data_IF_350926707020
#
_entry.id   IF_350926707020
#
_cell.length_a   1.000
_cell.length_b   1.000
_cell.length_c   1.000
_cell.angle_alpha   90.00
_cell.angle_beta   90.00
_cell.angle_gamma   90.00
#
_symmetry.space_group_name_H-M   'P 1'
#
loop_
_entity.id
_entity.type
_entity.pdbx_description
1 polymer ?
#
# COMPACT_ATOMS: atom_id res chain seq x y z
N UNK A 1 12.00 -39.50 -2.98
CA UNK A 1 12.40 -38.57 -3.78
C UNK A 1 12.87 -37.41 -3.39
N UNK A 2 14.40 -37.04 -3.23
CA UNK A 2 14.43 -36.22 -2.36
C UNK A 2 14.16 -34.46 -3.42
N UNK A 3 14.05 -33.06 -2.63
CA UNK A 3 13.56 -31.68 -3.45
C UNK A 3 14.88 -31.77 -4.74
N UNK A 4 15.96 -32.06 -4.38
CA UNK A 4 17.40 -31.96 -5.19
C UNK A 4 16.83 -32.75 -6.54
N UNK A 5 15.91 -34.30 -6.35
CA UNK A 5 15.80 -34.75 -8.30
C UNK A 5 14.65 -34.33 -8.86
N UNK A 6 13.92 -33.81 -8.21
CA UNK A 6 12.36 -33.18 -8.78
C UNK A 6 13.09 -31.57 -9.11
N UNK A 7 14.10 -31.02 -8.72
CA UNK A 7 14.63 -29.53 -9.44
C UNK A 7 15.41 -29.49 -10.74
N UNK A 8 16.37 -31.13 -10.60
CA UNK A 8 17.26 -31.49 -11.67
C UNK A 8 16.49 -31.96 -12.60
N UNK A 9 15.00 -32.93 -12.69
CA UNK A 9 14.23 -33.27 -13.74
C UNK A 9 13.77 -32.21 -14.14
N UNK A 10 13.09 -31.08 -13.52
CA UNK A 10 12.92 -29.85 -13.97
C UNK A 10 13.72 -28.75 -14.51
N UNK A 11 15.10 -29.21 -14.54
CA UNK A 11 16.16 -28.62 -15.38
C UNK A 11 16.39 -29.06 -17.09
N UNK A 12 16.38 -30.45 -16.15
CA UNK A 12 16.34 -31.51 -17.73
C UNK A 12 15.11 -30.92 -18.62
N UNK A 13 14.18 -30.86 -18.19
CA UNK A 13 12.96 -31.37 -18.88
C UNK A 13 12.79 -29.35 -19.72
N UNK A 14 13.22 -28.47 -18.87
CA UNK A 14 13.25 -27.50 -19.84
C UNK A 14 14.62 -27.00 -20.36
N UNK A 15 15.42 -27.76 -20.12
CA UNK A 15 16.55 -27.86 -21.11
C UNK A 15 17.57 -26.94 -20.77
N UNK A 16 17.64 -26.16 -19.55
CA UNK A 16 18.30 -24.99 -19.04
C UNK A 16 18.57 -25.55 -17.44
N UNK A 17 19.88 -24.43 -17.05
CA UNK A 17 20.13 -24.92 -15.93
C UNK A 17 19.44 -23.49 -14.62
N UNK A 18 18.72 -24.06 -13.83
CA UNK A 18 17.92 -22.60 -13.22
C UNK A 18 18.64 -22.79 -11.55
N UNK A 19 19.49 -23.39 -11.37
CA UNK A 19 19.99 -23.10 -10.14
C UNK A 19 21.67 -23.20 -10.06
N UNK A 20 22.63 -22.38 -9.22
CA UNK A 20 23.88 -22.04 -9.15
C UNK A 20 23.90 -23.26 -8.17
N UNK A 21 24.73 -24.03 -7.66
CA UNK A 21 24.94 -24.47 -6.40
C UNK A 21 26.68 -23.90 -5.94
N UNK A 22 26.96 -23.12 -4.98
CA UNK A 22 27.89 -23.24 -4.58
C UNK A 22 28.05 -23.88 -2.45
N UNK A 23 29.47 -23.43 -2.61
CA UNK A 23 29.39 -23.95 -0.87
C UNK A 23 28.54 -22.94 0.39
N UNK A 24 28.41 -21.82 -0.41
CA UNK A 24 27.41 -20.85 0.27
C UNK A 24 26.13 -20.51 0.06
N UNK A 25 25.37 -22.11 -0.46
CA UNK A 25 23.97 -21.87 -0.69
C UNK A 25 23.97 -22.04 -2.24
N UNK A 26 22.15 -22.32 -2.60
CA UNK A 26 22.08 -22.22 -3.86
C UNK A 26 20.92 -21.04 -4.17
N UNK A 27 21.66 -20.30 -5.13
CA UNK A 27 21.11 -19.30 -6.38
C UNK A 27 20.39 -19.63 -7.40
N UNK A 28 19.60 -18.67 -7.96
CA UNK A 28 18.95 -18.73 -9.00
C UNK A 28 19.69 -18.36 -10.25
N UNK A 29 19.77 -19.17 -11.40
CA UNK A 29 20.67 -18.24 -12.71
C UNK A 29 19.40 -17.42 -13.32
N UNK A 30 20.13 -16.61 -14.47
CA UNK A 30 18.70 -15.91 -15.31
C UNK A 30 17.70 -16.36 -16.31
N UNK A 31 17.78 -18.22 -15.82
CA UNK A 31 16.93 -18.82 -16.91
C UNK A 31 16.17 -19.13 -15.34
N UNK A 32 16.59 -19.45 -14.51
CA UNK A 32 15.91 -19.57 -13.03
C UNK A 32 14.93 -18.45 -12.79
N UNK A 33 15.57 -17.22 -13.01
CA UNK A 33 14.63 -16.26 -12.40
C UNK A 33 13.40 -15.88 -13.42
N UNK A 34 13.30 -15.95 -14.75
CA UNK A 34 12.56 -16.22 -15.49
C UNK A 34 11.54 -17.71 -15.29
N UNK A 35 12.33 -18.75 -15.26
CA UNK A 35 11.17 -19.90 -14.87
C UNK A 35 10.61 -19.54 -13.12
N UNK A 36 11.18 -19.11 -12.49
CA UNK A 36 10.38 -18.77 -11.24
C UNK A 36 9.12 -17.45 -11.25
N UNK A 37 9.23 -16.67 -12.37
CA UNK A 37 8.19 -15.96 -12.84
C UNK A 37 7.08 -16.73 -13.17
N UNK A 38 7.29 -17.40 -14.15
CA UNK A 38 6.58 -17.99 -15.11
C UNK A 38 5.48 -19.14 -14.42
N UNK A 39 6.60 -20.06 -13.34
CA UNK A 39 6.14 -20.83 -12.15
C UNK A 39 4.94 -19.94 -11.25
N UNK A 40 5.39 -19.10 -11.07
CA UNK A 40 4.36 -18.36 -9.68
C UNK A 40 3.30 -18.01 -9.90
N UNK A 41 3.27 -17.64 -11.72
CA UNK A 41 1.95 -17.43 -12.07
C UNK A 41 1.50 -18.32 -12.19
N UNK A 42 1.66 -19.15 -12.75
CA UNK A 42 0.99 -20.64 -13.43
C UNK A 42 0.10 -21.16 -12.31
N UNK A 43 0.98 -20.82 -11.01
CA UNK A 43 0.71 -21.59 -9.75
C UNK A 43 -0.39 -20.88 -9.32
N UNK A 44 -0.79 -19.67 -9.13
CA UNK A 44 -1.70 -18.80 -8.62
C UNK A 44 -2.59 -18.90 -10.10
N UNK A 45 -2.63 -18.60 -11.01
CA UNK A 45 -3.96 -19.20 -12.08
C UNK A 45 -4.32 -20.53 -11.40
N UNK A 46 -3.69 -21.54 -11.29
CA UNK A 46 -4.16 -22.64 -10.48
C UNK A 46 -5.20 -22.33 -9.51
N UNK A 47 -4.40 -21.79 -8.45
CA UNK A 47 -5.33 -21.61 -7.13
C UNK A 47 -6.18 -20.83 -7.53
N UNK A 48 -6.68 -19.69 -7.74
CA UNK A 48 -7.44 -19.09 -8.55
C UNK A 48 -8.92 -20.15 -9.40
N UNK A 49 -8.31 -21.02 -10.05
CA UNK A 49 -9.18 -21.76 -10.76
C UNK A 49 -9.96 -22.92 -9.79
N UNK A 50 -8.88 -23.28 -8.90
CA UNK A 50 -9.40 -24.07 -7.58
C UNK A 50 -10.27 -23.46 -7.10
N UNK A 51 -10.34 -22.44 -6.58
CA UNK A 51 -11.20 -21.45 -6.01
C UNK A 51 -12.65 -20.86 -6.46
N UNK A 52 -12.64 -20.73 -7.72
CA UNK A 52 -13.46 -20.97 -8.56
C UNK A 52 -14.91 -21.91 -8.78
N UNK A 53 -14.06 -23.14 -8.75
CA UNK A 53 -14.39 -24.78 -8.54
C UNK A 53 -15.21 -25.32 -7.42
N UNK A 54 -14.32 -24.43 -6.27
CA UNK A 54 -14.86 -24.71 -4.69
C UNK A 54 -16.15 -24.32 -4.38
N UNK A 55 -16.72 -22.63 -5.24
CA UNK A 55 -17.78 -22.34 -4.85
C UNK A 55 -19.40 -23.28 -4.82
N UNK A 56 -19.60 -23.36 -3.44
CA UNK A 56 -21.17 -23.74 -3.36
C UNK A 56 -21.51 -22.61 -3.58
N UNK A 57 -22.62 -22.67 -4.39
CA UNK A 57 -23.55 -22.02 -4.70
C UNK A 57 -24.82 -20.24 -3.40
N UNK A 58 -24.23 -20.83 -2.41
CA UNK A 58 -24.51 -20.24 -1.58
C UNK A 58 -24.08 -19.68 -0.38
N UNK A 59 -22.62 -19.65 -0.55
CA UNK A 59 -21.96 -19.49 0.38
C UNK A 59 -20.49 -18.65 0.42
N UNK A 60 -20.10 -17.63 0.39
CA UNK A 60 -18.91 -16.63 0.10
C UNK A 60 -17.47 -17.53 0.80
N UNK A 61 -16.59 -17.97 0.21
CA UNK A 61 -15.32 -18.25 0.59
C UNK A 61 -14.97 -18.48 -0.58
N UNK A 62 -13.13 -19.12 -0.35
CA UNK A 62 -11.70 -18.85 -0.60
C UNK A 62 -11.19 -18.01 0.10
N UNK A 63 -9.89 -17.98 -1.03
CA UNK A 63 -9.02 -16.67 -0.39
C UNK A 63 -8.79 -15.30 -0.72
N UNK A 64 -8.98 -14.18 -0.17
CA UNK A 64 -8.64 -12.69 -0.57
C UNK A 64 -7.38 -12.30 -0.13
N UNK A 65 -7.03 -12.57 -1.21
CA UNK A 65 -5.66 -11.89 -1.11
C UNK A 65 -5.34 -10.04 -1.51
N UNK A 66 -4.78 -9.98 -0.32
CA UNK A 66 -5.22 -8.11 -1.16
C UNK A 66 -3.61 -7.85 -0.45
N UNK A 67 -3.22 -6.65 -1.08
CA UNK A 67 -1.67 -5.98 -0.69
C UNK A 67 -2.34 -4.71 -0.47
N UNK A 68 -1.91 -3.80 0.46
CA UNK A 68 -1.87 -2.33 1.17
C UNK A 68 -1.33 -1.49 1.23
N UNK A 69 -1.20 -0.58 0.64
CA UNK A 69 0.03 0.85 1.39
C UNK A 69 -0.41 0.60 2.94
N UNK A 70 0.86 0.71 3.45
CA UNK A 70 1.65 0.84 5.12
C UNK A 70 0.60 1.96 5.70
N UNK A 71 0.28 2.86 5.13
CA UNK A 71 -0.97 4.02 6.31
C UNK A 71 -2.08 3.61 6.43
N UNK A 72 -2.94 3.00 4.90
CA UNK A 72 -4.23 2.50 4.82
C UNK A 72 -4.28 1.50 5.85
N UNK A 73 -3.35 0.68 5.63
CA UNK A 73 -3.49 -0.70 6.73
C UNK A 73 -3.20 -0.39 8.24
N UNK A 74 -2.91 0.50 8.84
CA UNK A 74 -3.03 1.06 10.14
C UNK A 74 -4.22 1.76 10.71
N UNK A 75 -4.71 2.60 9.48
CA UNK A 75 -5.24 3.59 10.04
C UNK A 75 -6.60 3.47 9.53
N UNK A 76 -7.11 2.42 8.63
CA UNK A 76 -8.54 2.43 7.92
C UNK A 76 -8.59 1.04 7.98
N UNK A 77 -7.65 0.09 7.04
CA UNK A 77 -8.34 -1.36 7.52
C UNK A 77 -8.54 -2.05 8.52
N UNK A 78 -8.67 -1.91 9.43
CA UNK A 78 -8.63 -3.06 10.45
C UNK A 78 -10.35 -2.69 10.70
N UNK A 79 -11.35 -1.81 10.21
CA UNK A 79 -12.37 -1.40 10.51
C UNK A 79 -13.25 -2.28 9.11
N UNK A 80 -12.70 -1.85 8.10
CA UNK A 80 -13.07 -2.86 6.90
C UNK A 80 -12.88 -4.23 6.99
N UNK A 81 -12.18 -4.91 7.97
CA UNK A 81 -11.45 -6.18 7.71
C UNK A 81 -12.24 -7.19 8.89
N UNK A 82 -12.81 -6.06 9.91
CA UNK A 82 -13.61 -6.61 10.91
C UNK A 82 -15.33 -6.75 10.19
N UNK A 83 -15.98 -6.00 9.95
CA UNK A 83 -16.87 -5.68 8.80
C UNK A 83 -16.92 -6.68 8.11
N UNK A 84 -15.60 -7.10 7.17
CA UNK A 84 -16.04 -8.27 6.02
C UNK A 84 -15.93 -9.94 6.79
N UNK A 85 -14.93 -9.84 7.85
CA UNK A 85 -15.09 -10.62 8.18
C UNK A 85 -16.12 -11.41 9.23
N UNK A 86 -16.59 -10.52 9.18
CA UNK A 86 -18.76 -10.61 9.80
C UNK A 86 -18.92 -11.12 9.33
N UNK A 87 -19.47 -10.92 7.82
CA UNK A 87 -20.19 -10.78 7.21
C UNK A 87 -19.81 -12.07 5.92
N UNK A 88 -18.34 -12.49 5.91
CA UNK A 88 -17.63 -13.62 4.94
C UNK A 88 -16.71 -14.49 5.81
N UNK A 89 -17.52 -15.64 6.97
CA UNK A 89 -16.72 -16.28 7.72
C UNK A 89 -15.77 -17.35 7.17
N UNK A 90 -16.34 -17.33 6.00
CA UNK A 90 -15.75 -18.77 5.44
C UNK A 90 -14.82 -18.48 4.51
N UNK A 91 -13.85 -17.33 4.58
CA UNK A 91 -13.40 -16.14 3.31
C UNK A 91 -11.72 -16.10 4.31
N UNK A 92 -10.85 -17.10 3.61
CA UNK A 92 -9.39 -16.43 4.56
C UNK A 92 -8.73 -15.37 3.81
N UNK A 93 -8.19 -14.85 4.64
CA UNK A 93 -7.58 -13.42 4.46
C UNK A 93 -5.93 -13.47 4.20
N UNK A 94 -5.46 -12.89 3.28
CA UNK A 94 -4.26 -13.05 2.96
C UNK A 94 -3.50 -11.69 2.92
N UNK A 95 -3.43 -10.57 3.73
CA UNK A 95 -3.47 -8.73 3.62
C UNK A 95 -1.53 -8.90 4.12
N UNK A 96 -0.67 -8.84 3.12
CA UNK A 96 0.45 -7.27 2.90
C UNK A 96 0.18 -6.48 3.20
N UNK A 97 1.56 -5.70 3.51
CA UNK A 97 2.14 -4.40 3.54
C UNK A 97 2.94 -3.98 3.32
N UNK A 98 2.62 -2.62 2.11
CA UNK A 98 3.86 -2.41 1.44
C UNK A 98 3.59 -0.75 1.58
N UNK A 99 4.91 -0.20 0.79
CA UNK A 99 4.94 1.16 0.10
C UNK A 99 3.71 1.07 -1.19
N UNK A 100 3.22 1.62 -1.58
CA UNK A 100 2.40 1.84 -2.69
C UNK A 100 2.70 1.69 -4.35
N UNK A 101 4.02 1.95 -4.52
CA UNK A 101 4.64 1.16 -5.69
C UNK A 101 4.72 -0.45 -5.60
N UNK A 102 4.85 -1.06 -4.48
CA UNK A 102 5.40 -2.10 -4.84
C UNK A 102 4.25 -2.83 -4.75
N UNK A 103 2.57 -2.20 -4.11
CA UNK A 103 1.71 -2.77 -4.03
C UNK A 103 1.02 -2.87 -5.16
N UNK A 104 1.17 -1.91 -5.99
CA UNK A 104 1.11 -2.17 -7.72
C UNK A 104 2.24 -2.97 -8.29
N UNK A 105 3.03 -3.10 -8.16
CA UNK A 105 3.54 -4.65 -8.87
C UNK A 105 3.58 -5.80 -8.11
N UNK A 106 3.10 -6.13 -7.12
CA UNK A 106 2.39 -7.01 -6.49
C UNK A 106 0.79 -7.70 -7.24
N UNK A 107 0.51 -6.07 -7.56
CA UNK A 107 -0.82 -6.54 -8.37
C UNK A 107 -0.67 -6.64 -9.68
N UNK A 108 0.47 -5.99 -10.13
CA UNK A 108 0.66 -6.74 -12.01
C UNK A 108 1.46 -8.02 -12.06
N UNK A 109 2.04 -8.46 -10.74
CA UNK A 109 2.39 -9.79 -10.75
C UNK A 109 1.32 -10.72 -10.80
N UNK A 110 0.07 -10.18 -10.88
CA UNK A 110 -0.95 -11.66 -10.43
C UNK A 110 -0.81 -12.18 -9.03
N UNK A 111 0.05 -11.30 -7.62
CA UNK A 111 0.22 -12.42 -6.28
C UNK A 111 -0.97 -12.08 -5.66
N UNK A 112 -1.66 -10.69 -6.20
CA UNK A 112 -3.08 -10.49 -5.23
C UNK A 112 -3.98 -10.42 -5.76
N UNK A 113 -5.50 -10.28 -4.99
CA UNK A 113 -6.61 -10.06 -6.21
C UNK A 113 -7.06 -8.75 -6.43
N UNK A 114 -6.33 -8.00 -5.51
CA UNK A 114 -6.43 -5.97 -5.27
C UNK A 114 -5.69 -5.63 -4.46
N UNK A 115 -5.16 -4.36 -4.74
CA UNK A 115 -4.50 -3.52 -3.89
C UNK A 115 -4.61 -2.27 -3.64
N UNK A 116 -4.92 -1.89 -2.51
CA UNK A 116 -5.10 -0.39 -1.79
C UNK A 116 -3.58 0.67 -1.92
N UNK A 117 -3.79 1.55 -2.41
CA UNK A 117 -2.66 2.55 -2.73
C UNK A 117 -3.20 3.75 -2.67
N UNK A 118 -1.94 5.06 -2.32
CA UNK A 118 -1.97 6.24 -1.66
C UNK A 118 -0.74 7.07 -2.89
N UNK A 119 -2.18 7.86 -3.69
CA UNK A 119 -1.15 8.49 -4.98
C UNK A 119 -1.58 8.22 -6.28
N UNK A 120 -1.54 8.81 -7.00
CA UNK A 120 -1.93 8.77 -8.39
C UNK A 120 -1.13 7.56 -9.40
N UNK A 121 -1.14 6.38 -9.95
CA UNK A 121 -1.26 5.35 -10.22
C UNK A 121 -1.79 5.35 -11.75
N UNK A 122 -0.85 4.70 -13.05
CA UNK A 122 -1.42 4.59 -13.84
C UNK A 122 -1.87 3.41 -13.77
N UNK A 123 -3.14 2.43 -13.66
CA UNK A 123 -3.79 1.38 -13.69
C UNK A 123 -5.18 1.53 -14.79
N UNK A 124 -5.03 0.37 -15.70
CA UNK A 124 -5.73 0.58 -16.82
C UNK A 124 -7.24 -0.22 -16.46
N UNK A 125 -7.07 -0.90 -15.73
CA UNK A 125 -8.28 -1.95 -15.35
C UNK A 125 -9.35 -1.29 -13.71
N UNK A 126 -9.56 -1.96 -12.91
CA UNK A 126 -10.51 -1.63 -12.03
C UNK A 126 -9.21 -0.76 -11.04
N UNK A 127 -10.46 1.19 -11.26
CA UNK A 127 -9.87 2.03 -10.19
C UNK A 127 -10.80 2.44 -9.29
N UNK A 128 -10.63 2.58 -8.25
CA UNK A 128 -11.98 3.23 -7.61
C UNK A 128 -11.13 4.24 -6.28
N UNK A 129 -11.51 5.62 -6.47
CA UNK A 129 -11.31 6.28 -5.47
C UNK A 129 -11.68 6.13 -3.95
N UNK A 130 -11.24 5.56 -2.85
CA UNK A 130 -11.86 5.45 -1.52
C UNK A 130 -11.36 6.56 -0.65
N UNK A 131 -10.71 7.41 -0.69
CA UNK A 131 -10.68 8.63 0.11
C UNK A 131 -10.11 9.67 -0.56
N UNK A 132 -10.34 10.99 -0.35
CA UNK A 132 -9.48 12.18 -0.49
C UNK A 132 -9.39 13.08 0.36
N UNK A 133 -8.16 12.94 0.67
CA UNK A 133 -7.94 13.73 2.61
C UNK A 133 -7.12 15.05 2.44
N UNK A 134 -7.57 15.88 3.39
CA UNK A 134 -6.45 17.21 3.57
C UNK A 134 -5.15 16.44 4.15
N UNK A 135 -3.94 17.51 3.16
CA UNK A 135 -2.55 17.31 3.73
C UNK A 135 -2.77 18.36 4.38
N UNK A 136 -2.08 18.28 5.77
CA UNK A 136 -1.81 19.40 7.25
C UNK A 136 -0.71 19.58 7.81
N UNK A 137 -0.28 21.17 7.64
CA UNK A 137 0.66 21.38 8.45
C UNK A 137 0.47 20.88 9.99
N UNK A 138 1.22 19.92 11.06
CA UNK A 138 1.49 19.85 12.60
C UNK A 138 2.94 20.18 13.10
N UNK A 139 1.97 20.39 14.07
CA UNK A 139 2.92 20.87 15.51
C UNK A 139 2.33 20.90 16.68
N UNK A 140 3.46 20.51 17.63
CA UNK A 140 2.63 20.73 19.30
C UNK A 140 2.10 21.35 19.54
N UNK A 141 1.20 21.19 20.71
CA UNK A 141 0.48 22.62 21.47
C UNK A 141 1.61 23.42 22.16
N UNK A 142 2.82 22.75 22.36
CA UNK A 142 3.85 23.42 22.82
C UNK A 142 3.99 25.01 22.69
N UNK A 143 4.42 24.39 21.08
CA UNK A 143 4.76 24.99 20.24
C UNK A 143 3.86 26.28 19.07
N UNK A 144 2.80 26.26 19.57
CA UNK A 144 1.90 26.63 19.05
C UNK A 144 2.06 28.77 18.87
N UNK A 145 2.84 29.21 19.62
CA UNK A 145 3.25 30.56 19.59
C UNK A 145 4.40 30.46 19.10
N UNK A 146 5.12 29.14 18.68
CA UNK A 146 6.49 29.52 18.13
C UNK A 146 6.38 29.71 16.46
N UNK A 147 6.74 30.63 15.89
CA UNK A 147 6.92 30.58 14.28
C UNK A 147 7.71 29.64 13.88
N UNK A 148 6.99 29.05 12.51
CA UNK A 148 7.44 28.29 12.09
C UNK A 148 8.97 28.30 11.57
N UNK A 149 9.64 28.76 11.28
CA UNK A 149 10.77 29.63 11.12
C UNK A 149 11.69 29.49 12.19
N UNK A 150 11.37 29.27 13.54
CA UNK A 150 12.22 29.13 14.69
C UNK A 150 12.25 27.60 14.94
N UNK A 151 11.05 26.51 14.54
CA UNK A 151 10.62 25.57 15.35
C UNK A 151 11.55 24.28 13.98
N UNK A 152 11.98 23.40 14.05
CA UNK A 152 12.68 22.64 13.43
C UNK A 152 11.68 22.17 12.09
N UNK A 153 12.17 21.61 10.90
CA UNK A 153 11.23 20.66 10.54
C UNK A 153 11.19 19.25 9.85
N UNK A 154 10.59 18.06 10.25
CA UNK A 154 10.37 16.94 9.86
C UNK A 154 10.38 16.73 8.94
N UNK A 155 11.47 16.54 8.25
CA UNK A 155 11.10 15.63 6.94
C UNK A 155 10.60 14.65 7.01
N UNK A 156 9.82 14.18 6.14
CA UNK A 156 9.53 12.59 5.61
C UNK A 156 9.88 11.94 3.80
N UNK A 157 10.17 11.32 3.70
CA UNK A 157 10.49 10.54 2.38
C UNK A 157 8.96 10.11 2.39
N UNK A 158 8.44 10.14 1.16
CA UNK A 158 7.03 9.25 0.54
C UNK A 158 7.18 9.46 -1.33
N UNK A 159 6.39 9.24 -1.95
CA UNK A 159 6.54 9.14 -3.57
C UNK A 159 6.65 10.38 -3.93
N UNK A 160 7.32 10.22 -5.49
CA UNK A 160 7.48 11.48 -6.06
C UNK A 160 6.16 12.44 -6.19
N UNK A 161 5.12 12.04 -6.63
CA UNK A 161 3.95 13.00 -6.59
C UNK A 161 4.06 13.89 -5.00
N UNK A 162 3.72 13.38 -4.03
CA UNK A 162 3.24 13.69 -2.97
C UNK A 162 4.62 14.69 -2.61
N UNK A 163 5.67 14.56 -2.52
CA UNK A 163 6.95 15.45 -2.60
C UNK A 163 6.98 16.65 -3.60
N UNK A 164 6.66 16.12 -4.62
CA UNK A 164 6.42 17.37 -5.88
C UNK A 164 5.44 19.29 -5.17
N UNK A 165 4.15 18.14 -4.26
CA UNK A 165 2.67 18.77 -4.37
C UNK A 165 3.64 19.69 -2.71
N UNK A 166 4.25 18.97 -2.21
CA UNK A 166 4.86 19.20 -0.64
C UNK A 166 6.17 21.03 -0.87
N UNK A 167 6.92 20.12 -2.14
CA UNK A 167 7.78 21.60 -2.32
C UNK A 167 7.09 22.40 -3.12
N UNK A 168 6.19 22.39 -3.90
CA UNK A 168 4.91 23.65 -4.76
C UNK A 168 4.78 24.21 -3.58
N UNK A 169 4.15 23.63 -2.34
CA UNK A 169 3.54 24.23 -1.47
C UNK A 169 4.74 25.24 -0.77
N UNK A 170 5.44 24.48 -0.30
CA UNK A 170 6.79 25.18 0.55
C UNK A 170 7.13 26.31 -0.39
N UNK A 171 7.52 26.41 -1.40
CA UNK A 171 7.94 27.32 -2.31
C UNK A 171 6.68 28.80 -2.73
N UNK A 172 5.54 28.51 -2.93
CA UNK A 172 4.51 29.18 -2.84
C UNK A 172 4.11 29.99 -1.32
N UNK A 173 4.56 29.33 -0.60
CA UNK A 173 4.29 29.83 1.05
C UNK A 173 5.77 30.86 1.30
N UNK A 174 7.22 30.81 0.31
CA UNK A 174 8.61 31.03 1.04
C UNK A 174 9.23 30.43 1.95
N UNK A 175 8.61 29.41 1.71
CA UNK A 175 9.54 28.51 3.37
C UNK A 175 10.80 27.61 3.05
N UNK A 176 11.69 27.17 3.27
CA UNK A 176 13.00 26.50 2.90
C UNK A 176 13.41 26.26 4.24
N UNK A 177 12.36 24.87 4.63
CA UNK A 177 13.13 24.98 5.82
C UNK A 177 14.25 23.58 5.56
N UNK A 178 15.02 23.78 6.25
CA UNK A 178 16.34 22.86 6.49
C UNK A 178 15.76 21.37 7.10
N UNK A 179 16.14 20.17 6.65
CA UNK A 179 15.16 19.05 7.26
C UNK A 179 16.50 18.32 7.33
N UNK A 180 17.00 18.59 8.61
CA UNK A 180 17.66 17.76 9.97
C UNK A 180 17.79 16.59 10.30
N UNK A 181 16.32 16.93 9.99
CA UNK A 181 15.34 15.44 10.59
C UNK A 181 14.57 14.57 9.71
N UNK A 182 14.92 13.58 8.88
CA UNK A 182 14.54 12.74 8.28
C UNK A 182 13.84 11.41 8.96
N UNK A 183 12.56 11.27 8.21
CA UNK A 183 12.23 9.90 9.34
C UNK A 183 11.77 9.07 7.98
N UNK A 184 11.25 7.99 7.41
CA UNK A 184 10.46 7.22 6.89
C UNK A 184 8.90 7.01 6.93
N UNK A 185 9.06 6.73 8.17
CA UNK A 185 7.30 5.96 8.62
C UNK A 185 6.63 7.25 8.97
N UNK A 186 5.57 7.85 8.78
CA UNK A 186 4.44 8.45 8.97
C UNK A 186 3.89 8.53 10.26
N UNK A 187 3.85 7.59 10.65
CA UNK A 187 3.79 7.37 12.62
C UNK A 187 4.84 7.84 13.74
N UNK A 188 5.91 7.70 12.91
CA UNK A 188 7.25 8.01 13.52
C UNK A 188 7.23 9.46 13.28
N UNK A 189 6.59 10.12 12.34
CA UNK A 189 6.94 11.98 11.94
C UNK A 189 5.84 12.48 12.84
N UNK A 190 4.66 11.90 13.12
CA UNK A 190 3.66 12.32 14.22
C UNK A 190 4.14 12.34 15.66
N UNK A 191 4.48 10.99 16.00
CA UNK A 191 5.37 10.94 17.59
C UNK A 191 5.97 11.80 17.46
N UNK A 192 6.89 12.47 16.63
CA UNK A 192 8.14 13.25 16.85
C UNK A 192 7.60 14.50 17.45
N UNK A 193 7.05 14.83 15.81
CA UNK A 193 5.99 16.07 16.44
C UNK A 193 5.44 16.18 17.85
N UNK A 194 4.63 15.19 18.45
CA UNK A 194 4.02 15.30 19.67
C UNK A 194 4.97 15.53 20.68
N UNK A 195 6.29 14.77 20.26
CA UNK A 195 7.57 15.12 21.91
C UNK A 195 7.71 16.77 21.57
N UNK A 196 7.09 17.46 20.88
CA UNK A 196 7.82 18.62 20.33
C UNK A 196 9.03 18.89 19.56
N UNK A 197 9.15 18.10 19.06
CA UNK A 197 10.83 18.29 18.19
C UNK A 197 10.98 19.18 17.31
N UNK A 198 9.49 19.76 16.67
CA UNK A 198 9.18 20.47 15.44
C UNK A 198 8.04 20.58 15.20
N UNK A 199 8.41 20.74 13.51
CA UNK A 199 6.97 20.81 12.99
C UNK A 199 6.57 20.01 11.44
N UNK A 200 5.84 19.36 10.74
CA UNK A 200 5.48 18.47 9.90
C UNK A 200 4.31 18.72 8.86
N UNK A 201 4.62 18.17 7.71
CA UNK A 201 3.54 18.56 6.85
C UNK A 201 3.22 16.88 6.40
N UNK A 202 1.91 16.04 6.61
CA UNK A 202 0.91 15.04 6.74
C UNK A 202 -0.12 15.17 6.15
N UNK A 203 -0.44 13.58 6.01
CA UNK A 203 -1.35 13.87 5.39
C UNK A 203 -2.58 13.13 6.83
N UNK A 204 -3.80 13.75 6.59
CA UNK A 204 -4.91 13.81 7.75
C UNK A 204 -5.06 12.23 8.34
N UNK A 205 -5.01 10.90 7.57
CA UNK A 205 -5.35 10.26 7.46
C UNK A 205 -4.59 9.47 9.55
N UNK A 206 -3.44 10.36 9.68
CA UNK A 206 -2.76 9.82 10.31
C UNK A 206 -2.58 10.55 11.66
N UNK A 207 -4.17 11.09 12.29
CA UNK A 207 -4.01 12.60 12.94
C UNK A 207 -5.47 12.15 13.84
N UNK A 208 -5.86 11.05 13.79
CA UNK A 208 -7.20 9.98 14.48
C UNK A 208 -6.25 10.39 16.25
N UNK A 209 -5.52 10.10 16.52
CA UNK A 209 -4.22 10.42 18.12
C UNK A 209 -3.51 11.24 18.01
N UNK A 210 -3.60 12.62 16.82
CA UNK A 210 -3.13 13.71 17.13
C UNK A 210 -3.25 14.42 18.40
N UNK A 211 -2.53 15.00 19.07
CA UNK A 211 -3.17 15.68 20.57
C UNK A 211 -2.76 17.31 20.04
N UNK A 212 -1.67 17.77 18.81
CA UNK A 212 -1.73 18.44 18.61
C UNK A 212 -2.35 19.98 17.69
N UNK A 213 -1.71 20.74 17.59
CA UNK A 213 -2.42 21.63 16.22
C UNK A 213 -2.17 20.96 14.46
N UNK A 214 -3.10 21.22 13.88
CA UNK A 214 -2.98 20.54 12.59
C UNK A 214 -4.06 21.67 11.95
N UNK A 215 -3.13 22.26 10.49
CA UNK A 215 -3.86 23.22 9.87
C UNK A 215 -3.87 22.51 8.21
N UNK A 216 -5.26 22.13 7.83
CA UNK A 216 -5.22 22.17 6.67
C UNK A 216 -4.39 22.82 5.19
N UNK A 217 -3.88 22.21 4.83
CA UNK A 217 -3.09 23.36 3.57
C UNK A 217 -3.70 23.55 1.98
N UNK A 218 -3.27 24.89 1.95
CA UNK A 218 -4.22 24.88 0.65
C UNK A 218 -3.35 26.13 -0.40
N UNK A 219 -2.97 25.21 -1.60
CA UNK A 219 -2.15 26.07 -2.68
C UNK A 219 -2.27 27.66 -2.48
N UNK A 220 -1.26 28.55 -3.42
CA UNK A 220 -1.88 29.77 -3.43
C UNK A 220 -2.92 30.73 -4.33
N UNK A 221 -3.48 29.09 -5.02
CA UNK A 221 -4.48 29.40 -5.60
C UNK A 221 -5.89 29.46 -5.49
N UNK A 222 -5.85 28.85 -3.83
CA UNK A 222 -6.95 28.38 -3.02
C UNK A 222 -7.58 26.97 -3.15
N UNK A 223 -6.43 26.21 -4.28
CA UNK A 223 -6.64 24.81 -4.20
C UNK A 223 -6.26 23.96 -3.12
N UNK A 224 -6.82 23.06 -2.31
CA UNK A 224 -6.54 21.99 -1.45
C UNK A 224 -5.73 21.36 -1.35
N UNK A 225 -4.32 21.29 -0.86
CA UNK A 225 -3.56 20.14 -1.27
C UNK A 225 -3.82 18.80 -0.39
N UNK A 226 -4.09 17.85 -1.17
CA UNK A 226 -4.78 16.82 -0.63
C UNK A 226 -4.05 15.36 -1.29
N UNK A 227 -4.57 14.22 -0.61
CA UNK A 227 -4.07 12.77 -0.75
C UNK A 227 -5.01 11.88 -1.16
N UNK A 228 -4.92 11.37 -2.43
CA UNK A 228 -5.74 10.29 -2.82
C UNK A 228 -6.10 8.72 -2.56
N UNK A 229 -6.63 8.18 -1.79
CA UNK A 229 -6.09 6.89 -1.75
C UNK A 229 -7.21 5.83 -2.80
N UNK A 230 -6.67 4.79 -3.49
CA UNK A 230 -7.32 4.24 -4.70
C UNK A 230 -7.19 2.63 -4.25
N UNK A 231 -8.79 2.17 -4.88
CA UNK A 231 -8.49 0.67 -4.13
C UNK A 231 -8.34 0.15 -6.23
N UNK A 232 -6.99 -0.58 -6.21
CA UNK A 232 -6.98 -1.35 -7.75
C UNK A 232 -7.31 -2.58 -7.90
N UNK A 233 -7.68 -2.99 -9.15
CA UNK A 233 -8.09 -4.30 -9.38
C UNK A 233 -8.43 -4.86 -10.40
N UNK A 234 -7.96 -6.08 -10.58
CA UNK A 234 -8.08 -6.82 -12.43
C UNK A 234 -9.46 -6.66 -12.31
N UNK A 235 -10.07 -6.87 -13.41
CA UNK A 235 -11.77 -6.98 -13.88
C UNK A 235 -12.00 -8.33 -13.96
N UNK A 236 -11.07 -9.60 -13.71
CA UNK A 236 -10.97 -10.51 -14.22
C UNK A 236 -11.15 -11.29 -12.48
N UNK A 237 -10.39 -10.83 -12.10
CA UNK A 237 -10.73 -11.20 -10.42
C UNK A 237 -11.85 -10.22 -9.67
N UNK A 238 -12.36 -9.52 -10.20
CA UNK A 238 -13.78 -9.42 -9.40
C UNK A 238 -15.01 -9.74 -9.57
N UNK A 239 -14.79 -10.48 -10.77
CA UNK A 239 -15.90 -12.18 -10.74
C UNK A 239 -15.91 -12.65 -9.51
N UNK A 240 -15.08 -12.79 -9.13
CA UNK A 240 -14.36 -13.65 -7.29
C UNK A 240 -15.40 -13.07 -6.28
N UNK A 241 -16.62 -13.76 -6.04
CA UNK A 241 -17.72 -13.61 -4.96
C UNK A 241 -16.81 -12.48 -3.84
N UNK A 242 -15.70 -13.35 -3.54
CA UNK A 242 -14.97 -12.82 -1.91
C UNK A 242 -14.21 -11.47 -2.68
N UNK A 243 -13.73 -11.61 -3.66
CA UNK A 243 -13.39 -10.33 -3.91
C UNK A 243 -14.53 -9.15 -4.51
N UNK A 244 -15.47 -8.93 -5.03
CA UNK A 244 -16.57 -8.61 -5.60
C UNK A 244 -17.10 -7.86 -3.96
N UNK A 245 -17.44 -9.23 -3.22
CA UNK A 245 -17.82 -8.37 -1.69
C UNK A 245 -17.08 -7.40 -1.13
N UNK A 246 -15.63 -7.75 -0.99
CA UNK A 246 -14.45 -6.82 -0.40
C UNK A 246 -14.52 -5.74 -1.04
N UNK A 247 -14.61 -5.48 -2.31
CA UNK A 247 -15.12 -3.80 -3.19
C UNK A 247 -15.71 -3.12 -2.85
N UNK A 248 -17.47 -4.05 -2.81
CA UNK A 248 -18.62 -3.38 -2.39
C UNK A 248 -18.70 -2.71 -0.76
N UNK A 249 -18.16 -3.30 0.25
CA UNK A 249 -18.09 -3.18 1.21
C UNK A 249 -17.25 -1.91 1.52
N UNK A 250 -15.53 -2.03 0.98
CA UNK A 250 -14.44 -1.11 1.27
C UNK A 250 -15.29 0.28 0.50
N UNK A 251 -16.16 0.43 -0.78
CA UNK A 251 -16.53 1.45 -1.34
C UNK A 251 -17.59 1.57 -0.39
N UNK A 252 -18.75 1.10 0.05
CA UNK A 252 -19.46 1.86 0.81
C UNK A 252 -19.03 2.26 2.50
N UNK A 253 -17.88 2.02 2.60
CA UNK A 253 -17.01 2.58 3.65
C UNK A 253 -16.42 3.73 3.79
N UNK A 254 -16.48 3.89 2.36
CA UNK A 254 -15.35 4.77 1.71
C UNK A 254 -15.66 6.05 2.23
N UNK A 255 -15.17 7.22 2.88
CA UNK A 255 -15.51 8.18 2.50
C UNK A 255 -15.34 9.42 1.54
N UNK A 256 -16.30 9.91 0.91
CA UNK A 256 -15.83 11.24 -0.34
C UNK A 256 -15.65 12.50 0.15
#
# INVERSE_FOLDING_TARGET
PTLSKRLQNMEADLGAALFLRSKQGVTLTPAGEAAREVIQRTARELNTLREQLQMRKDTICGTLRIEVSIDYSKYRLPQVLAAYTAQCPDVTLRVSTNHSRDCLRTLQDSSVHLAIVRGEYDWDEGKILLEREPVCLIRSRENASVPLRELRYIGRDSDPEHMSMKARWLMEHKMEPDAQLNVDGLSTCVAMVNAGLGWSIVPSICLNYFDGISEPLFFADGTPLTRSTYLLYRKRESELPQVREFIRMVCAMSRH
#
